data_IF_917351623084
#
_entry.id   IF_917351623084
#
_cell.length_a   1.000
_cell.length_b   1.000
_cell.length_c   1.000
_cell.angle_alpha   90.00
_cell.angle_beta   90.00
_cell.angle_gamma   90.00
#
_symmetry.space_group_name_H-M   'P 1'
#
loop_
_entity.id
_entity.type
_entity.pdbx_description
1 polymer ?
#
# COMPACT_ATOMS: atom_id res chain seq x y z
N UNK A 1 3.45 10.39 27.59
CA UNK A 1 3.72 9.03 27.07
C UNK A 1 3.61 9.08 25.34
N UNK A 2 4.54 8.28 24.23
CA UNK A 2 4.44 8.34 23.46
C UNK A 2 3.45 7.43 22.85
N UNK A 3 2.34 7.91 22.44
CA UNK A 3 0.90 6.71 22.02
C UNK A 3 1.42 6.47 20.80
N UNK A 4 2.37 5.12 20.59
CA UNK A 4 2.38 4.94 19.17
C UNK A 4 1.06 4.68 18.53
N UNK A 5 1.20 5.30 17.58
CA UNK A 5 -0.13 5.48 16.93
C UNK A 5 -0.46 4.26 16.31
N UNK A 6 0.99 3.53 15.50
CA UNK A 6 0.73 2.27 15.10
C UNK A 6 2.15 1.33 15.06
N UNK A 7 1.51 0.06 14.66
CA UNK A 7 2.68 -0.66 15.02
C UNK A 7 3.66 -1.41 13.85
N UNK A 8 5.07 -1.61 14.82
CA UNK A 8 5.69 -1.22 13.53
C UNK A 8 6.02 -2.39 12.37
N UNK A 9 5.07 -3.53 12.46
CA UNK A 9 4.51 -4.25 11.12
C UNK A 9 3.83 -3.56 10.27
N UNK A 10 2.70 -3.11 10.39
CA UNK A 10 2.07 -1.99 9.60
C UNK A 10 2.76 -1.20 8.94
N UNK A 11 3.72 -0.80 9.19
CA UNK A 11 4.29 0.79 8.75
C UNK A 11 5.30 -0.02 8.03
N UNK A 12 5.65 -1.04 8.18
CA UNK A 12 5.68 -1.67 6.83
C UNK A 12 5.45 -2.02 5.46
N UNK A 13 4.46 -2.70 6.34
CA UNK A 13 3.23 -3.08 5.08
C UNK A 13 2.98 -1.87 4.03
N UNK A 14 2.84 -0.53 4.41
CA UNK A 14 2.48 0.85 4.13
C UNK A 14 3.49 1.05 3.41
N UNK A 15 4.69 1.03 3.91
CA UNK A 15 6.39 1.56 3.24
C UNK A 15 6.15 0.78 2.29
N UNK A 16 6.14 -0.78 2.57
CA UNK A 16 6.35 -1.44 1.15
C UNK A 16 5.29 -1.33 0.03
N UNK A 17 3.93 -0.65 0.29
CA UNK A 17 2.63 -0.62 -0.35
C UNK A 17 3.28 0.83 -1.44
N UNK A 18 4.05 1.93 -0.34
CA UNK A 18 4.03 3.08 -0.98
C UNK A 18 5.16 2.96 -2.51
N UNK A 19 6.37 1.88 -1.68
CA UNK A 19 7.59 1.48 -2.65
C UNK A 19 6.83 1.31 -3.95
N UNK A 20 6.04 0.24 -3.97
CA UNK A 20 5.12 -0.84 -4.88
C UNK A 20 4.74 0.24 -6.01
N UNK A 21 3.86 1.32 -5.34
CA UNK A 21 3.05 1.88 -6.19
C UNK A 21 4.10 2.88 -6.42
N UNK A 22 4.90 3.29 -5.97
CA UNK A 22 6.03 4.60 -6.92
C UNK A 22 6.90 4.04 -7.87
N UNK A 23 6.85 2.52 -7.73
CA UNK A 23 7.76 1.57 -9.15
C UNK A 23 6.65 1.35 -9.69
N UNK A 24 5.50 0.98 -9.53
CA UNK A 24 4.75 1.49 -10.75
C UNK A 24 4.20 2.61 -11.95
N UNK A 25 4.45 3.65 -10.78
CA UNK A 25 4.31 5.03 -11.61
C UNK A 25 5.31 4.97 -12.65
N UNK A 26 6.71 4.66 -12.10
CA UNK A 26 7.61 4.61 -13.07
C UNK A 26 7.91 4.18 -14.24
N UNK A 27 7.36 2.95 -14.21
CA UNK A 27 6.74 1.89 -15.20
C UNK A 27 5.67 2.49 -16.25
N UNK A 28 4.35 3.20 -15.94
CA UNK A 28 3.65 3.99 -16.39
C UNK A 28 4.49 4.72 -17.36
N UNK A 29 5.42 5.41 -16.88
CA UNK A 29 6.00 6.58 -17.66
C UNK A 29 6.70 6.15 -18.61
N UNK A 30 7.53 5.07 -18.76
CA UNK A 30 7.91 4.15 -19.74
C UNK A 30 7.26 4.06 -20.79
N UNK A 31 5.90 3.67 -20.32
CA UNK A 31 4.98 2.78 -21.71
C UNK A 31 4.20 4.10 -22.24
N UNK A 32 4.82 5.27 -21.50
CA UNK A 32 3.93 6.41 -23.02
C UNK A 32 4.71 6.66 -24.11
N UNK A 33 5.86 6.01 -23.96
CA UNK A 33 7.12 6.47 -24.98
C UNK A 33 6.67 5.08 -26.22
N UNK A 34 6.61 4.01 -25.60
CA UNK A 34 6.25 2.75 -26.32
C UNK A 34 5.15 2.01 -25.50
N UNK A 35 3.93 2.33 -25.99
CA UNK A 35 2.58 1.81 -25.99
C UNK A 35 2.59 0.11 -25.93
N UNK A 36 3.11 -0.52 -25.11
CA UNK A 36 2.17 -2.01 -25.22
C UNK A 36 1.87 -2.46 -24.33
N UNK A 37 0.38 -2.67 -24.58
CA UNK A 37 -0.90 -2.86 -23.78
C UNK A 37 -0.30 -4.02 -22.86
N UNK A 38 0.48 -5.34 -23.32
CA UNK A 38 0.75 -5.57 -22.09
C UNK A 38 1.34 -5.39 -21.06
N UNK A 39 2.28 -4.53 -21.09
CA UNK A 39 3.20 -3.38 -19.81
C UNK A 39 2.14 -2.98 -19.68
N UNK A 40 1.12 -1.95 -20.00
CA UNK A 40 0.20 -1.11 -19.64
C UNK A 40 -0.44 -2.32 -18.41
N UNK A 41 -1.28 -3.00 -19.01
CA UNK A 41 -2.00 -4.41 -18.10
C UNK A 41 -1.08 -4.31 -16.61
N UNK A 42 -0.25 -4.94 -16.60
CA UNK A 42 0.86 -5.86 -15.85
C UNK A 42 0.87 -4.03 -14.72
N UNK A 43 1.31 -2.56 -15.25
CA UNK A 43 1.61 -1.37 -14.63
C UNK A 43 0.35 -0.77 -13.92
N UNK A 44 -0.24 -1.24 -14.25
CA UNK A 44 -2.27 -0.84 -13.25
C UNK A 44 -2.35 -1.86 -12.68
N UNK A 45 -2.29 -3.25 -12.92
CA UNK A 45 -2.64 -4.02 -11.69
C UNK A 45 -1.52 -4.70 -10.69
N UNK A 46 -0.18 -3.93 -10.86
CA UNK A 46 0.83 -3.69 -10.22
C UNK A 46 0.23 -2.37 -8.88
N UNK A 47 0.07 -1.18 -9.69
CA UNK A 47 -0.83 -0.28 -9.04
C UNK A 47 -2.12 -0.77 -8.36
N UNK A 48 -2.60 -1.29 -8.41
CA UNK A 48 -3.93 -1.64 -7.53
C UNK A 48 -3.62 -2.28 -6.63
N UNK A 49 -2.82 -3.64 -6.48
CA UNK A 49 -2.21 -4.42 -5.83
C UNK A 49 -1.43 -3.20 -4.78
N UNK A 50 -0.52 -2.65 -5.18
CA UNK A 50 0.05 -1.34 -4.42
C UNK A 50 -0.49 -0.73 -3.57
N UNK A 51 -1.59 0.44 -4.04
CA UNK A 51 -2.88 0.17 -3.20
C UNK A 51 -3.33 -0.25 -2.19
N UNK A 52 -3.86 -1.39 -2.74
CA UNK A 52 -4.83 -2.51 -2.02
C UNK A 52 -3.61 -2.44 -0.27
N UNK A 53 -2.55 -3.06 -0.63
CA UNK A 53 -1.24 -3.15 0.29
C UNK A 53 -1.72 -1.93 1.56
N UNK A 54 -1.50 -0.70 0.66
CA UNK A 54 -1.76 0.78 1.43
C UNK A 54 -2.30 0.72 2.44
N UNK A 55 -3.87 0.37 1.93
CA UNK A 55 -5.13 0.86 2.56
C UNK A 55 -5.46 -0.50 3.63
N UNK A 56 -5.05 -1.92 3.20
CA UNK A 56 -4.61 -3.24 4.02
C UNK A 56 -4.00 -2.58 5.65
N UNK A 57 -2.82 -2.31 5.20
CA UNK A 57 -1.79 -1.69 6.35
C UNK A 57 -2.26 -0.64 7.17
N UNK A 58 -3.04 0.82 6.86
CA UNK A 58 -3.49 1.63 7.17
C UNK A 58 -4.94 0.81 8.33
N UNK A 59 -5.57 -0.34 7.72
CA UNK A 59 -6.93 -0.72 8.01
C UNK A 59 -7.10 -1.45 8.99
N UNK A 60 -5.66 -2.55 9.43
CA UNK A 60 -5.38 -3.67 10.35
C UNK A 60 -5.18 -2.62 11.76
N UNK A 61 -5.06 -1.39 11.27
CA UNK A 61 -4.49 -0.30 12.30
C UNK A 61 -5.98 -0.09 13.11
N UNK A 62 -7.35 0.37 12.21
CA UNK A 62 -7.97 0.90 12.83
C UNK A 62 -9.06 -0.59 13.78
N UNK A 63 -8.77 -1.91 12.91
CA UNK A 63 -9.52 -2.98 13.23
C UNK A 63 -8.80 -3.38 14.58
N UNK A 64 -7.84 -3.01 14.88
CA UNK A 64 -6.87 -3.45 16.30
C UNK A 64 -7.55 -2.41 17.59
N UNK A 65 -7.62 -0.97 17.45
CA UNK A 65 -8.27 -0.01 18.44
C UNK A 65 -9.63 -0.55 18.78
N UNK A 66 -10.45 -1.55 18.21
CA UNK A 66 -11.55 -1.82 18.69
C UNK A 66 -11.60 -2.98 19.54
N UNK A 67 -10.35 -3.83 19.01
CA UNK A 67 -10.55 -4.79 19.78
C UNK A 67 -9.83 -5.03 21.23
N UNK A 68 -9.45 -3.83 21.48
CA UNK A 68 -8.34 -3.71 22.43
C UNK A 68 -9.45 -2.91 23.73
N UNK A 69 -10.40 -2.10 23.42
CA UNK A 69 -11.42 -1.26 23.80
C UNK A 69 -12.37 -2.41 24.64
N UNK A 70 -12.82 -3.32 22.98
CA UNK A 70 -13.91 -3.99 23.87
C UNK A 70 -13.27 -4.88 25.05
N UNK A 71 -12.22 -4.81 25.76
CA UNK A 71 -11.77 -6.23 26.73
C UNK A 71 -11.30 -5.26 27.71
N UNK A 72 -11.56 -3.82 28.36
CA UNK A 72 -11.69 -2.79 28.99
C UNK A 72 -13.46 -2.66 29.68
#
# INVERSE_FOLDING_TARGET
MKKSIMHRQNWILVILGILLTYFSFFLISFIKVNYDGMYAFISISLTAIGLGLVIAGLSIRFNNNDSENAKE
#
